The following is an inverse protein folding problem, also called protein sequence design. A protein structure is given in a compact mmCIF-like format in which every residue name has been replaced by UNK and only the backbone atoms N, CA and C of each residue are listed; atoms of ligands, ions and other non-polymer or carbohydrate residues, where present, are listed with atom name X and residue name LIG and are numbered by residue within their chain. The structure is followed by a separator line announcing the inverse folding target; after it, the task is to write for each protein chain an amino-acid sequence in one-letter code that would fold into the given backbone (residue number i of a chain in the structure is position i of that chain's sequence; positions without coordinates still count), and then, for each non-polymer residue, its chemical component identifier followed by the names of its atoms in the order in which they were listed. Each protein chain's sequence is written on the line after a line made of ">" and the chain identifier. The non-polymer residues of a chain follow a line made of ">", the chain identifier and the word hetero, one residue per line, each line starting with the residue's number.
data_IF_445684766202
#
_entry.id   IF_445684766202
#
_cell.length_a   1.000
_cell.length_b   1.000
_cell.length_c   1.000
_cell.angle_alpha   90.00
_cell.angle_beta   90.00
_cell.angle_gamma   90.00
#
_symmetry.space_group_name_H-M   'P 1'
#
loop_
_entity.id
_entity.type
_entity.pdbx_description
1 polymer ?
#
# COMPACT_ATOMS: atom_id res chain seq x y z
N UNK A 1 38.49 1.12 26.23
CA UNK A 1 38.00 0.17 25.30
C UNK A 1 36.56 0.28 25.13
N UNK A 2 35.79 1.39 25.58
CA UNK A 2 34.34 1.33 25.35
C UNK A 2 33.73 2.50 24.30
N UNK A 3 34.67 2.95 24.10
CA UNK A 3 34.51 3.95 22.61
C UNK A 3 33.40 3.16 21.55
N UNK A 4 34.64 1.96 20.96
CA UNK A 4 33.74 1.63 19.75
C UNK A 4 32.88 0.76 19.50
N UNK A 5 32.36 0.30 20.81
CA UNK A 5 31.65 -0.78 20.96
C UNK A 5 30.16 0.64 20.97
N UNK A 6 29.83 1.66 21.62
CA UNK A 6 28.53 2.83 21.21
C UNK A 6 28.98 2.85 20.09
N UNK A 7 29.72 3.22 19.15
CA UNK A 7 29.26 3.72 17.57
C UNK A 7 28.46 2.33 17.07
N UNK A 8 29.23 0.84 16.93
CA UNK A 8 28.44 -0.27 16.82
C UNK A 8 27.08 -0.15 17.16
N UNK A 9 26.68 0.17 18.32
CA UNK A 9 25.35 -0.12 18.32
C UNK A 9 24.31 1.08 17.81
N UNK A 10 25.21 2.68 17.59
CA UNK A 10 23.98 3.21 17.59
C UNK A 10 23.89 3.14 15.60
N UNK A 11 25.25 2.33 14.89
CA UNK A 11 24.98 2.24 13.65
C UNK A 11 23.80 0.93 13.44
N UNK A 12 23.96 -0.13 14.50
CA UNK A 12 22.88 -1.02 14.26
C UNK A 12 21.47 -0.93 14.62
N UNK A 13 21.04 0.60 15.14
CA UNK A 13 20.14 1.15 15.33
C UNK A 13 19.34 2.24 14.55
N UNK A 14 20.86 2.73 13.76
CA UNK A 14 20.06 3.58 12.47
C UNK A 14 19.47 2.91 11.31
N UNK A 15 20.10 1.34 11.49
CA UNK A 15 19.79 0.43 10.05
C UNK A 15 18.49 0.18 10.44
N UNK A 16 17.73 -0.10 11.52
CA UNK A 16 16.45 -0.60 11.94
C UNK A 16 15.55 0.25 11.48
N UNK A 17 16.02 1.91 11.39
CA UNK A 17 15.26 3.07 10.49
C UNK A 17 14.74 2.68 9.08
N UNK A 18 15.63 2.13 7.98
CA UNK A 18 15.41 1.58 6.81
C UNK A 18 14.42 0.51 6.46
N UNK A 19 14.20 -0.19 7.68
CA UNK A 19 12.88 -1.42 7.55
C UNK A 19 11.42 -0.73 7.62
N UNK A 20 11.09 -1.17 6.44
CA UNK A 20 10.17 -0.22 6.00
C UNK A 20 8.96 -1.07 7.11
N UNK A 21 8.83 0.23 7.92
CA UNK A 21 7.21 -0.31 9.10
C UNK A 21 6.00 -0.34 8.29
N UNK A 22 5.25 -0.47 8.25
CA UNK A 22 3.92 -0.24 7.37
C UNK A 22 2.81 0.76 7.30
N UNK A 23 3.57 1.48 7.97
CA UNK A 23 2.88 3.03 8.46
C UNK A 23 3.39 4.14 7.70
N UNK A 24 4.81 4.08 7.08
CA UNK A 24 6.11 5.08 6.10
C UNK A 24 4.93 4.99 5.00
N UNK A 25 4.68 5.55 4.16
CA UNK A 25 4.29 5.82 2.90
C UNK A 25 5.63 5.37 2.17
N UNK A 26 4.65 4.29 1.03
CA UNK A 26 6.20 3.73 0.14
C UNK A 26 5.87 4.74 -0.86
N UNK A 27 6.43 4.02 -1.86
CA UNK A 27 6.36 4.89 -3.82
C UNK A 27 4.91 5.27 -3.95
N UNK A 28 4.39 6.20 -4.07
CA UNK A 28 3.26 6.60 -4.38
C UNK A 28 2.71 7.12 -3.23
N UNK A 29 3.30 7.79 -2.25
CA UNK A 29 2.38 8.48 -1.33
C UNK A 29 2.00 7.84 -0.53
N UNK A 30 1.27 6.08 -0.72
CA UNK A 30 0.56 5.53 0.23
C UNK A 30 1.29 4.19 0.94
N UNK A 31 0.57 3.97 2.27
CA UNK A 31 1.27 2.93 3.08
C UNK A 31 0.78 1.59 2.72
N UNK A 32 1.92 0.49 2.98
CA UNK A 32 1.38 -0.52 2.56
C UNK A 32 -0.04 -1.02 2.86
N UNK A 33 -0.68 -0.60 4.51
CA UNK A 33 -2.15 -0.64 4.17
C UNK A 33 -2.94 -0.56 3.56
N UNK A 34 -2.87 0.72 3.01
CA UNK A 34 -3.56 1.77 1.89
C UNK A 34 -3.61 1.19 0.43
N UNK A 35 -2.15 0.34 0.39
CA UNK A 35 -2.18 -0.42 -0.85
C UNK A 35 -2.87 -1.69 -1.05
N UNK A 36 -2.97 -2.25 -0.02
CA UNK A 36 -3.57 -3.01 0.34
C UNK A 36 -5.22 -3.13 0.04
N UNK A 37 -5.46 -1.75 0.57
CA UNK A 37 -7.27 -1.81 0.63
C UNK A 37 -7.29 -1.03 -0.72
N UNK A 38 -7.09 -1.14 -1.30
CA UNK A 38 -6.69 -0.52 -2.86
C UNK A 38 -7.02 -1.79 -3.51
N UNK A 39 -6.21 -2.76 -3.34
CA UNK A 39 -5.90 -4.23 -4.49
C UNK A 39 -7.33 -4.50 -4.13
N UNK A 40 -7.71 -5.22 -2.52
CA UNK A 40 -8.71 -5.90 -2.08
C UNK A 40 -9.74 -5.13 -3.06
N UNK A 41 -9.91 -3.55 -3.18
CA UNK A 41 -11.27 -3.07 -3.99
C UNK A 41 -11.12 -3.07 -5.12
N UNK A 42 -9.74 -3.06 -5.82
CA UNK A 42 -10.01 -3.85 -7.49
C UNK A 42 -9.96 -5.44 -7.33
N UNK A 43 -9.82 -6.38 -6.82
CA UNK A 43 -10.62 -7.64 -6.64
C UNK A 43 -12.08 -7.97 -6.82
N UNK A 44 -12.56 -6.76 -5.75
CA UNK A 44 -14.23 -6.92 -6.28
C UNK A 44 -14.79 -6.50 -7.24
N UNK A 45 -13.97 -5.05 -8.18
CA UNK A 45 -14.45 -5.33 -9.27
C UNK A 45 -14.01 -5.87 -10.45
N UNK A 46 -13.06 -6.70 -10.08
CA UNK A 46 -12.90 -7.95 -11.50
C UNK A 46 -14.00 -8.81 -11.13
N UNK A 47 -13.87 -8.95 -10.12
CA UNK A 47 -15.31 -10.55 -9.63
C UNK A 47 -16.30 -9.79 -10.09
N UNK A 48 -16.65 -8.69 -10.29
CA UNK A 48 -18.08 -8.67 -10.88
C UNK A 48 -17.91 -8.34 -12.64
N UNK A 49 -16.84 -8.15 -12.94
CA UNK A 49 -16.65 -7.85 -14.82
C UNK A 49 -16.95 -9.60 -15.35
N UNK A 50 -16.63 -10.36 -14.24
CA UNK A 50 -16.44 -11.59 -14.76
C UNK A 50 -17.73 -12.41 -15.19
N UNK A 51 -18.99 -11.69 -14.33
CA UNK A 51 -19.73 -11.82 -14.93
C UNK A 51 -20.52 -10.69 -16.28
N UNK A 52 -20.68 -10.54 -17.39
CA UNK A 52 -21.06 -10.25 -18.53
C UNK A 52 -22.22 -9.08 -17.99
N UNK A 53 -21.40 -7.70 -18.50
CA UNK A 53 -22.66 -6.73 -17.67
C UNK A 53 -23.96 -7.01 -18.26
N UNK A 54 -24.89 -7.46 -17.35
CA UNK A 54 -26.44 -7.41 -17.58
C UNK A 54 -27.17 -6.35 -17.61
N UNK A 55 -26.44 -5.12 -18.34
CA UNK A 55 -26.84 -4.20 -18.30
C UNK A 55 -26.30 -2.80 -17.58
N UNK A 56 -25.15 -2.63 -18.25
CA UNK A 56 -24.38 -1.34 -18.06
C UNK A 56 -25.88 -0.09 -18.35
N UNK A 57 -26.82 0.50 -17.41
CA UNK A 57 -27.63 1.16 -17.68
C UNK A 57 -27.31 2.18 -17.72
N UNK A 58 -27.04 2.66 -19.39
CA UNK A 58 -27.03 3.59 -19.64
C UNK A 58 -28.24 4.91 -18.74
N UNK A 59 -27.68 5.73 -18.22
CA UNK A 59 -28.72 7.03 -18.20
C UNK A 59 -29.10 7.30 -18.78
N UNK A 60 -30.22 7.62 -18.81
CA UNK A 60 -31.38 7.95 -19.75
C UNK A 60 -30.79 9.44 -20.00
N UNK A 61 -30.05 9.58 -21.67
CA UNK A 61 -30.18 10.92 -22.14
C UNK A 61 -31.33 11.59 -21.95
N UNK A 62 -31.07 12.64 -21.48
CA UNK A 62 -32.18 14.01 -21.33
C UNK A 62 -32.32 13.97 -22.38
N UNK A 63 -33.67 14.95 -23.31
CA UNK A 63 -33.92 15.46 -24.02
C UNK A 63 -32.75 17.14 -24.63
#
# INVERSE_FOLDING_TARGET
>A
MTRPACLMLLAAIALTGCSRTDNEPGPGGVTVSEAKALDDAAAMLESRDSDPPANAQEPPKAP
#
